data_IF_607555599133
#
_entry.id   IF_607555599133
#
_cell.length_a   1.000
_cell.length_b   1.000
_cell.length_c   1.000
_cell.angle_alpha   90.00
_cell.angle_beta   90.00
_cell.angle_gamma   90.00
#
_symmetry.space_group_name_H-M   'P 1'
#
loop_
_entity.id
_entity.type
_entity.pdbx_description
1 polymer ?
#
# COMPACT_ATOMS: atom_id res chain seq x y z
N UNK A 1 0.25 -65.42 -9.72
CA UNK A 1 -0.83 -64.49 -9.68
C UNK A 1 -0.41 -63.23 -8.96
N UNK A 2 -1.04 -62.02 -9.12
CA UNK A 2 -0.68 -61.13 -8.79
C UNK A 2 0.49 -60.00 -8.78
N UNK A 3 0.56 -59.33 -10.23
CA UNK A 3 1.41 -58.06 -10.08
C UNK A 3 0.83 -57.25 -10.07
N UNK A 4 1.41 -56.42 -8.94
CA UNK A 4 0.90 -55.26 -8.48
C UNK A 4 1.43 -53.90 -9.18
N UNK A 5 0.90 -53.47 -9.92
CA UNK A 5 0.99 -52.03 -10.31
C UNK A 5 0.05 -51.87 -9.63
N UNK A 6 0.12 -50.42 -8.70
CA UNK A 6 0.70 -49.32 -9.43
C UNK A 6 1.11 -48.55 -8.26
N UNK A 7 1.81 -47.63 -8.28
CA UNK A 7 2.52 -46.98 -7.85
C UNK A 7 2.14 -45.73 -7.80
N UNK A 8 1.93 -44.31 -7.52
CA UNK A 8 1.88 -42.65 -8.42
C UNK A 8 0.50 -42.61 -8.28
N UNK A 9 -0.22 -42.58 -7.60
CA UNK A 9 -1.53 -40.86 -7.51
C UNK A 9 -0.12 -40.34 -7.12
N UNK A 10 0.30 -39.19 -8.20
CA UNK A 10 1.16 -38.19 -7.47
C UNK A 10 0.28 -36.76 -7.10
N UNK A 11 -0.01 -36.65 -5.85
CA UNK A 11 -0.29 -35.66 -5.10
C UNK A 11 0.14 -34.63 -5.23
N UNK A 12 -0.46 -33.50 -6.74
CA UNK A 12 0.54 -32.96 -6.85
C UNK A 12 -0.36 -31.87 -5.99
N UNK A 13 0.04 -31.36 -5.10
CA UNK A 13 0.02 -30.31 -3.74
C UNK A 13 0.48 -28.77 -4.40
N UNK A 14 -0.81 -28.50 -5.05
CA UNK A 14 -0.83 -27.25 -5.49
C UNK A 14 -0.74 -26.00 -4.76
N UNK A 15 0.67 -26.15 -4.09
CA UNK A 15 0.86 -25.38 -3.47
C UNK A 15 0.15 -23.65 -3.52
N UNK A 16 -0.89 -23.29 -3.04
CA UNK A 16 -1.71 -21.99 -3.77
C UNK A 16 -0.59 -21.39 -2.35
N UNK A 17 0.69 -20.92 -3.12
CA UNK A 17 1.36 -19.83 -1.95
C UNK A 17 0.45 -18.57 -2.12
N UNK A 18 -0.47 -17.97 -0.68
CA UNK A 18 -0.80 -17.08 -0.64
C UNK A 18 -0.12 -15.96 -0.71
N UNK A 19 0.21 -15.35 -2.17
CA UNK A 19 0.69 -14.25 -2.30
C UNK A 19 0.79 -13.10 -0.94
N UNK A 20 1.45 -13.00 -0.64
CA UNK A 20 1.82 -12.56 0.78
C UNK A 20 0.95 -11.02 0.61
N UNK A 21 0.86 -10.14 1.81
CA UNK A 21 0.22 -8.69 1.36
C UNK A 21 1.27 -7.95 0.69
N UNK A 22 2.33 -8.47 0.92
CA UNK A 22 3.85 -7.53 0.18
C UNK A 22 3.32 -7.63 -1.18
N UNK A 23 2.50 -8.53 -1.94
CA UNK A 23 2.33 -8.05 -3.73
C UNK A 23 1.29 -7.76 -3.82
N UNK A 24 1.06 -6.81 -4.80
CA UNK A 24 -0.76 -6.18 -4.78
C UNK A 24 -0.77 -5.35 -5.93
N UNK A 25 -1.60 -4.78 -6.75
CA UNK A 25 -2.15 -3.52 -7.59
C UNK A 25 -3.20 -3.33 -7.29
N UNK A 26 -3.10 -1.58 -6.89
CA UNK A 26 -4.58 -1.14 -6.22
C UNK A 26 -3.72 0.83 -6.08
N UNK A 27 -4.86 0.92 -5.96
CA UNK A 27 -4.35 2.78 -5.65
C UNK A 27 -3.86 2.62 -4.63
N UNK A 28 -2.62 3.95 -4.34
CA UNK A 28 -2.20 3.89 -3.31
C UNK A 28 -2.05 5.51 -3.06
N UNK A 29 -1.49 5.72 -1.59
CA UNK A 29 -1.71 7.05 -0.91
C UNK A 29 -0.07 7.90 -0.52
N UNK A 30 -0.28 8.70 -0.10
CA UNK A 30 1.31 9.42 0.60
C UNK A 30 0.81 9.42 1.86
N UNK A 31 1.60 9.33 2.87
CA UNK A 31 1.95 9.41 4.36
C UNK A 31 2.96 10.64 4.60
N UNK A 32 3.10 11.58 5.16
CA UNK A 32 3.74 12.52 5.71
C UNK A 32 4.18 11.91 6.90
N UNK A 33 5.61 11.22 6.68
CA UNK A 33 5.99 10.33 7.87
C UNK A 33 7.22 11.62 8.32
N UNK A 34 7.26 12.88 7.86
CA UNK A 34 8.10 14.25 8.02
C UNK A 34 8.24 14.82 9.10
N UNK A 35 6.32 15.47 9.00
CA UNK A 35 5.91 16.16 10.27
C UNK A 35 5.48 15.14 11.53
N UNK A 36 6.16 13.97 11.70
CA UNK A 36 6.14 13.84 12.76
C UNK A 36 7.21 14.46 13.90
N UNK A 37 8.25 14.84 13.34
CA UNK A 37 8.76 15.76 14.35
C UNK A 37 9.60 15.30 15.63
N UNK A 38 9.40 15.07 16.66
CA UNK A 38 10.31 15.29 18.45
C UNK A 38 9.43 13.40 18.27
N UNK A 39 7.87 13.16 16.99
CA UNK A 39 8.18 11.37 17.43
C UNK A 39 8.54 10.71 16.74
N UNK A 40 8.85 11.16 16.17
CA UNK A 40 10.37 9.86 15.23
C UNK A 40 11.12 9.29 16.22
N UNK A 41 11.28 10.04 17.85
CA UNK A 41 12.40 9.41 18.55
C UNK A 41 11.35 8.71 19.76
N UNK A 42 9.99 9.22 19.75
CA UNK A 42 9.38 8.50 20.77
C UNK A 42 8.26 7.40 20.00
N UNK A 43 8.00 7.18 18.88
CA UNK A 43 6.72 5.81 18.23
C UNK A 43 7.61 5.31 17.56
N UNK A 44 7.69 3.87 17.39
CA UNK A 44 8.15 2.98 16.53
C UNK A 44 6.84 2.74 15.61
N UNK A 45 7.12 2.92 13.76
CA UNK A 45 5.92 2.01 13.10
C UNK A 45 5.51 0.63 13.49
N UNK A 46 4.61 0.10 13.43
CA UNK A 46 4.20 -1.19 13.93
C UNK A 46 5.29 -2.20 13.78
N UNK A 47 6.33 -2.34 12.95
CA UNK A 47 7.63 -2.92 13.30
C UNK A 47 8.68 -2.88 13.79
N UNK A 48 8.24 -1.45 14.78
CA UNK A 48 9.33 -1.37 15.70
C UNK A 48 10.36 -1.22 15.46
N UNK A 49 10.68 -0.41 14.79
CA UNK A 49 11.88 -0.39 14.00
C UNK A 49 12.16 1.80 14.73
N UNK A 50 12.94 1.99 15.40
CA UNK A 50 12.81 3.34 15.76
C UNK A 50 13.03 4.13 14.09
N UNK A 51 11.99 5.18 14.02
CA UNK A 51 12.13 6.03 12.95
C UNK A 51 13.33 7.24 12.78
N UNK A 52 14.13 6.91 13.70
CA UNK A 52 16.01 7.82 13.84
C UNK A 52 16.45 6.60 13.22
N UNK A 53 16.13 5.53 12.99
CA UNK A 53 17.02 4.34 12.06
C UNK A 53 17.06 4.19 10.60
N UNK A 54 15.94 4.74 10.44
CA UNK A 54 15.02 4.40 9.03
C UNK A 54 15.28 5.98 8.02
N UNK A 55 15.44 5.75 6.55
CA UNK A 55 15.35 6.82 5.59
C UNK A 55 13.72 7.08 5.88
N UNK A 56 13.07 7.61 6.69
CA UNK A 56 11.71 7.88 6.53
C UNK A 56 11.09 8.58 5.21
N UNK A 57 11.98 8.81 4.16
CA UNK A 57 11.54 9.42 2.85
C UNK A 57 11.58 8.03 2.14
N UNK A 58 11.87 6.70 2.25
CA UNK A 58 11.85 5.54 1.39
C UNK A 58 11.00 4.53 2.34
N UNK A 59 9.91 4.86 3.35
CA UNK A 59 9.36 3.83 3.96
C UNK A 59 7.69 3.94 3.02
N UNK A 60 7.40 3.04 3.84
CA UNK A 60 5.83 2.70 3.46
C UNK A 60 5.22 1.99 5.12
N UNK A 61 3.76 2.12 5.27
CA UNK A 61 2.94 1.32 5.45
C UNK A 61 2.14 0.22 4.57
N UNK A 62 1.67 -1.04 4.44
CA UNK A 62 1.36 -2.02 4.00
C UNK A 62 -0.05 -2.36 4.70
N UNK A 63 -0.84 -2.33 3.98
CA UNK A 63 -2.32 -3.05 4.08
C UNK A 63 -2.32 -4.46 4.42
N UNK A 64 -3.04 -4.75 5.95
CA UNK A 64 -3.04 -6.09 6.94
C UNK A 64 -1.44 -6.60 6.70
N UNK A 65 -0.49 -6.14 6.50
CA UNK A 65 0.70 -6.68 6.74
C UNK A 65 0.72 -7.66 7.95
N UNK A 66 1.56 -8.68 7.78
CA UNK A 66 1.73 -9.32 8.98
C UNK A 66 3.15 -8.98 9.66
N UNK A 67 3.07 -8.44 10.45
CA UNK A 67 4.08 -7.82 11.39
C UNK A 67 5.37 -8.55 12.00
N UNK A 68 4.50 -9.88 11.83
CA UNK A 68 5.85 -11.09 12.60
C UNK A 68 6.26 -11.61 12.05
N UNK A 69 6.30 -11.28 10.15
CA UNK A 69 6.82 -12.09 9.13
C UNK A 69 7.58 -11.05 8.08
N UNK A 70 6.42 -10.21 7.84
CA UNK A 70 7.06 -9.35 6.74
C UNK A 70 7.42 -7.67 6.98
N UNK A 71 7.60 -7.29 8.31
CA UNK A 71 8.59 -6.71 8.35
C UNK A 71 10.15 -6.32 7.67
N UNK A 72 10.31 -5.20 7.45
CA UNK A 72 11.16 -5.02 6.55
C UNK A 72 11.53 -5.21 5.14
N UNK A 73 10.41 -6.09 4.61
CA UNK A 73 10.43 -6.61 3.41
C UNK A 73 10.62 -5.06 2.14
N UNK A 74 11.08 -5.45 1.31
CA UNK A 74 11.77 -4.23 0.59
C UNK A 74 11.16 -4.51 -0.11
N UNK A 75 10.29 -3.47 -1.11
CA UNK A 75 9.05 -3.84 -2.03
C UNK A 75 9.60 -2.96 -3.14
N UNK A 76 9.28 -3.58 -4.43
CA UNK A 76 9.25 -2.50 -5.62
C UNK A 76 7.95 -1.91 -5.84
N UNK A 77 8.25 -1.08 -5.90
CA UNK A 77 6.42 0.12 -6.74
C UNK A 77 6.85 0.49 -8.02
N UNK A 78 5.95 0.30 -8.95
CA UNK A 78 5.82 0.46 -9.86
C UNK A 78 4.43 1.26 -9.88
N UNK A 79 4.87 2.42 -11.15
CA UNK A 79 3.59 3.52 -11.83
C UNK A 79 3.75 3.80 -12.81
N UNK A 80 2.61 3.26 -13.71
CA UNK A 80 2.79 3.73 -15.48
C UNK A 80 3.34 4.98 -16.05
N UNK A 81 4.01 4.66 -16.74
CA UNK A 81 4.76 6.23 -17.08
C UNK A 81 3.74 7.57 -17.08
N UNK A 82 2.38 7.19 -17.62
CA UNK A 82 1.61 8.06 -18.00
C UNK A 82 0.60 8.49 -16.77
N UNK A 83 1.03 8.01 -15.62
CA UNK A 83 0.62 8.61 -14.01
C UNK A 83 0.95 9.74 -13.37
N UNK A 84 2.26 9.91 -14.22
CA UNK A 84 3.47 10.82 -13.72
C UNK A 84 2.92 12.34 -14.52
N UNK A 85 2.76 12.93 -13.42
CA UNK A 85 2.56 14.34 -13.42
C UNK A 85 3.19 15.35 -13.58
N UNK A 86 4.14 15.55 -14.52
CA UNK A 86 5.42 16.90 -14.55
C UNK A 86 4.56 18.34 -13.94
N UNK A 87 5.35 19.12 -13.18
CA UNK A 87 5.05 19.76 -12.59
C UNK A 87 4.17 19.77 -11.61
N UNK A 88 3.98 18.82 -10.96
CA UNK A 88 2.88 18.42 -10.09
C UNK A 88 3.56 18.87 -8.57
N UNK A 89 4.74 18.65 -8.79
CA UNK A 89 5.63 18.66 -7.41
C UNK A 89 5.34 20.19 -7.29
N UNK A 90 5.03 21.63 -7.85
CA UNK A 90 4.53 23.09 -7.81
C UNK A 90 3.22 23.48 -7.48
N UNK A 91 2.56 22.16 -7.91
CA UNK A 91 0.95 22.02 -7.78
C UNK A 91 0.94 21.57 -6.04
N UNK A 92 1.18 21.07 -6.01
CA UNK A 92 1.03 20.06 -4.53
C UNK A 92 2.07 20.24 -3.18
N UNK A 93 2.86 21.51 -3.15
CA UNK A 93 3.67 22.09 -2.31
C UNK A 93 2.91 23.28 -1.42
N UNK A 94 1.93 23.20 -0.83
CA UNK A 94 0.75 24.35 0.19
C UNK A 94 2.40 24.82 0.49
N UNK A 95 2.65 25.83 0.00
CA UNK A 95 2.76 27.71 0.56
C UNK A 95 3.34 28.97 0.19
N UNK A 96 3.46 28.17 -1.51
CA UNK A 96 3.82 29.95 -2.44
C UNK A 96 3.10 30.05 -3.53
N UNK A 97 2.65 28.94 -4.12
CA UNK A 97 2.12 28.94 -5.64
C UNK A 97 0.88 28.76 -5.76
N UNK A 98 -0.13 28.87 -5.24
CA UNK A 98 -1.70 28.68 -5.26
C UNK A 98 -2.32 30.22 -6.16
N UNK A 99 -1.62 31.36 -6.19
CA UNK A 99 -2.27 32.85 -6.14
C UNK A 99 -1.95 33.14 -7.98
N UNK A 100 -1.23 33.04 -8.75
CA UNK A 100 -1.06 33.14 -9.66
C UNK A 100 -1.15 32.62 -10.90
N UNK A 101 -2.13 31.15 -11.43
CA UNK A 101 -2.22 30.31 -12.00
C UNK A 101 -3.77 30.03 -12.00
N UNK A 102 -4.27 29.73 -10.79
CA UNK A 102 -5.49 29.53 -11.14
C UNK A 102 -7.17 29.94 -11.94
N UNK A 103 -6.50 31.71 -12.96
CA UNK A 103 -7.02 31.95 -14.20
C UNK A 103 -7.29 30.95 -15.47
N UNK A 104 -6.30 30.48 -15.40
CA UNK A 104 -5.95 29.99 -16.59
C UNK A 104 -5.72 28.56 -17.21
N UNK A 105 -6.44 27.87 -15.63
CA UNK A 105 -6.97 26.32 -15.69
C UNK A 105 -8.85 26.31 -15.91
N UNK A 106 -9.43 27.53 -15.69
CA UNK A 106 -10.96 26.96 -15.49
C UNK A 106 -12.07 27.49 -16.57
N UNK A 107 -11.40 27.46 -18.27
CA UNK A 107 -12.10 27.24 -19.16
C UNK A 107 -12.25 26.29 -20.40
N UNK A 108 -11.28 25.35 -20.02
CA UNK A 108 -12.03 24.24 -20.88
C UNK A 108 -11.20 22.88 -20.08
N UNK A 109 -11.89 22.17 -19.31
CA UNK A 109 -11.60 20.97 -18.99
C UNK A 109 -12.33 19.84 -20.17
N UNK A 110 -11.10 19.38 -20.83
CA UNK A 110 -11.04 18.24 -22.12
C UNK A 110 -11.52 17.44 -21.28
N UNK A 111 -12.28 16.72 -21.43
CA UNK A 111 -13.07 15.51 -20.71
C UNK A 111 -11.48 14.33 -20.86
N UNK A 112 -11.03 14.18 -19.87
CA UNK A 112 -9.55 12.97 -20.05
C UNK A 112 -10.38 11.98 -20.51
N UNK A 113 -9.61 11.53 -21.36
CA UNK A 113 -10.22 9.65 -21.79
C UNK A 113 -10.60 9.14 -20.96
N UNK A 114 -12.00 8.83 -20.60
CA UNK A 114 -11.80 7.49 -19.81
C UNK A 114 -10.93 6.23 -20.21
N UNK A 115 -9.87 6.01 -19.93
CA UNK A 115 -9.09 4.88 -20.44
C UNK A 115 -9.60 3.56 -19.63
N UNK A 116 -10.43 2.57 -20.76
CA UNK A 116 -10.86 1.52 -20.38
C UNK A 116 -9.55 0.98 -19.88
N UNK A 117 -10.02 -0.19 -19.62
CA UNK A 117 -8.87 -1.09 -18.40
C UNK A 117 -8.10 -1.63 -19.69
N UNK A 118 -6.84 -0.80 -19.85
CA UNK A 118 -6.04 -1.62 -20.93
C UNK A 118 -5.13 -3.08 -20.62
N UNK A 119 -5.28 -4.34 -20.91
CA UNK A 119 -5.01 -5.36 -20.23
C UNK A 119 -3.70 -4.61 -20.73
N UNK A 120 -2.62 -5.02 -19.60
CA UNK A 120 -1.50 -4.39 -19.33
C UNK A 120 -0.39 -5.59 -20.56
N UNK A 121 0.46 -4.98 -20.91
CA UNK A 121 1.51 -5.69 -21.84
C UNK A 121 2.41 -5.86 -21.26
N UNK A 122 2.95 -7.44 -21.13
CA UNK A 122 4.30 -7.97 -21.06
C UNK A 122 5.12 -7.12 -21.09
N UNK A 123 5.31 -5.76 -21.93
CA UNK A 123 6.33 -4.78 -22.06
C UNK A 123 5.79 -3.02 -21.96
N UNK A 124 4.84 -2.94 -21.05
CA UNK A 124 4.73 -1.65 -20.54
C UNK A 124 6.03 -1.13 -19.87
N UNK A 125 6.54 -0.22 -20.31
CA UNK A 125 7.44 1.07 -19.27
C UNK A 125 6.83 1.35 -18.50
N UNK A 126 7.42 1.41 -17.35
CA UNK A 126 6.90 1.76 -15.65
C UNK A 126 7.84 3.32 -15.25
N UNK A 127 7.89 3.45 -14.12
CA UNK A 127 8.12 4.48 -13.15
C UNK A 127 8.69 3.51 -11.99
N UNK A 128 9.62 3.30 -11.88
CA UNK A 128 9.48 2.33 -9.97
C UNK A 128 10.31 3.24 -9.31
N UNK A 129 10.59 2.61 -7.82
CA UNK A 129 11.43 3.05 -6.61
C UNK A 129 11.23 1.94 -5.94
N UNK A 130 12.22 1.76 -4.81
CA UNK A 130 12.37 0.57 -3.93
C UNK A 130 12.15 1.30 -2.61
N UNK A 131 10.93 0.85 -1.94
CA UNK A 131 10.59 1.23 -0.50
C UNK A 131 10.94 0.07 0.61
N UNK A 132 11.13 0.40 1.84
CA UNK A 132 11.04 -0.57 2.97
C UNK A 132 9.61 -0.47 3.80
N UNK A 133 8.89 -1.67 3.51
CA UNK A 133 7.84 -2.08 4.35
C UNK A 133 7.81 -1.90 5.99
N UNK A 134 7.60 -0.77 6.96
CA UNK A 134 7.86 -0.71 8.58
C UNK A 134 6.83 -0.65 9.14
N UNK A 135 5.74 -0.78 8.90
CA UNK A 135 4.23 -0.33 9.18
C UNK A 135 3.29 -1.29 8.77
N UNK A 136 2.14 -1.47 9.36
CA UNK A 136 0.77 -1.36 8.57
C UNK A 136 -0.17 -0.33 9.19
N UNK A 137 -0.68 -0.43 7.60
CA UNK A 137 -2.05 0.94 7.59
C UNK A 137 -2.74 1.04 6.29
N UNK A 138 -3.46 1.75 6.33
CA UNK A 138 -4.10 2.53 4.80
C UNK A 138 -4.85 1.42 3.54
N UNK A 139 -5.09 1.68 2.71
CA UNK A 139 -5.36 0.62 1.66
C UNK A 139 -4.50 0.79 0.37
N UNK A 140 -3.93 -0.76 0.51
CA UNK A 140 -3.15 -0.95 -0.24
C UNK A 140 -1.65 -0.97 0.44
N UNK A 141 -0.70 0.89 -0.35
CA UNK A 141 0.46 1.24 0.30
C UNK A 141 0.09 2.36 0.96
N UNK A 142 0.97 2.87 1.92
CA UNK A 142 0.60 4.05 2.24
C UNK A 142 2.44 4.63 2.86
N UNK A 143 3.07 5.53 1.50
CA UNK A 143 4.05 5.72 1.30
C UNK A 143 4.58 6.96 1.81
N UNK A 144 5.52 6.76 1.73
CA UNK A 144 6.51 8.23 2.54
C UNK A 144 5.71 8.82 1.13
N UNK A 145 5.16 10.42 1.84
CA UNK A 145 4.98 11.30 0.48
C UNK A 145 6.24 12.09 -0.12
N UNK A 146 7.64 11.97 -0.01
CA UNK A 146 8.58 12.24 -0.32
C UNK A 146 8.48 11.55 -1.77
N UNK A 147 8.84 9.69 -1.29
CA UNK A 147 8.94 8.83 -2.36
C UNK A 147 7.83 8.73 -3.43
N UNK A 148 6.46 8.73 -2.95
CA UNK A 148 5.43 9.11 -3.51
C UNK A 148 5.69 10.24 -4.70
N UNK A 149 5.51 11.48 -3.97
CA UNK A 149 6.09 12.81 -5.20
C UNK A 149 6.85 12.49 -6.10
N UNK A 150 7.81 11.72 -5.57
CA UNK A 150 9.40 11.12 -6.71
C UNK A 150 8.34 10.47 -8.00
N UNK A 151 7.80 9.70 -7.44
CA UNK A 151 7.03 8.16 -8.12
C UNK A 151 5.90 9.09 -9.86
N UNK A 152 5.49 9.68 -8.63
CA UNK A 152 4.57 10.19 -9.47
C UNK A 152 3.99 12.04 -10.03
N UNK A 153 5.34 12.90 -9.14
CA UNK A 153 5.21 13.92 -9.46
C UNK A 153 4.03 14.64 -8.63
N UNK A 154 3.52 14.25 -7.86
CA UNK A 154 2.00 15.05 -7.12
C UNK A 154 2.13 14.37 -5.78
N UNK A 155 1.66 14.98 -4.34
CA UNK A 155 1.38 14.15 -3.57
C UNK A 155 -0.51 14.42 -2.42
N UNK A 156 -1.22 14.63 -3.54
CA UNK A 156 -2.43 15.02 -3.40
C UNK A 156 -3.67 14.30 -3.59
N UNK A 157 -3.35 12.97 -4.15
CA UNK A 157 -4.52 12.30 -4.96
C UNK A 157 -3.59 10.82 -4.67
N UNK A 158 -4.77 9.77 -4.07
CA UNK A 158 -4.22 8.62 -4.46
C UNK A 158 -4.03 8.43 -6.02
N UNK A 159 -2.76 7.14 -6.24
CA UNK A 159 -2.56 7.04 -7.21
C UNK A 159 -2.36 5.12 -7.69
N UNK A 160 -2.44 4.83 -8.88
CA UNK A 160 -2.35 3.61 -8.69
C UNK A 160 -0.99 3.07 -9.08
N UNK A 161 -0.98 2.03 -8.49
CA UNK A 161 0.85 1.18 -8.61
C UNK A 161 0.56 -0.24 -7.87
N UNK A 162 1.71 -0.91 -8.78
CA UNK A 162 1.89 -2.11 -8.19
C UNK A 162 3.32 -2.40 -7.63
N UNK A 163 3.00 -3.16 -6.45
CA UNK A 163 4.33 -3.62 -5.76
C UNK A 163 4.49 -5.08 -5.27
N UNK A 164 5.60 -5.15 -5.46
CA UNK A 164 6.16 -7.02 -4.90
C UNK A 164 7.53 -6.74 -4.23
N UNK A 165 7.75 -7.94 -3.71
CA UNK A 165 8.83 -7.92 -3.21
C UNK A 165 10.04 -8.10 -3.37
N UNK A 166 11.35 -7.87 -3.71
CA UNK A 166 12.37 -8.15 -4.17
C UNK A 166 13.58 -7.74 -3.06
N UNK A 167 14.40 -8.38 -3.46
CA UNK A 167 16.19 -8.97 -2.71
C UNK A 167 16.60 -7.80 -2.10
N UNK A 168 16.38 -7.72 -0.40
CA UNK A 168 16.77 -6.50 0.80
C UNK A 168 18.06 -6.02 0.07
N UNK A 169 19.16 -6.42 -0.53
CA UNK A 169 20.00 -5.43 -1.06
C UNK A 169 19.62 -4.21 -1.79
N UNK A 170 18.27 -3.71 -2.66
CA UNK A 170 17.80 -2.81 -3.02
C UNK A 170 17.34 -1.61 -2.30
N UNK A 171 17.08 -2.14 -0.22
CA UNK A 171 16.90 -1.36 0.75
C UNK A 171 17.54 -1.14 1.95
N UNK A 172 19.08 -1.86 1.76
CA UNK A 172 20.16 -1.57 2.66
C UNK A 172 20.34 -0.13 3.12
N UNK A 173 19.99 0.95 2.59
CA UNK A 173 20.78 2.31 2.46
C UNK A 173 19.43 3.27 3.32
N UNK A 174 18.44 2.49 3.58
CA UNK A 174 17.08 2.96 3.99
C UNK A 174 17.36 2.37 5.58
N UNK A 175 17.72 1.42 6.15
CA UNK A 175 17.75 0.49 7.03
C UNK A 175 18.81 0.99 7.90
N UNK A 176 20.27 1.59 7.22
CA UNK A 176 21.46 1.80 7.88
C UNK A 176 22.01 3.28 8.11
N UNK A 177 21.75 3.49 9.70
CA UNK A 177 22.18 4.67 10.15
C UNK A 177 22.32 6.23 9.81
N UNK A 178 21.09 6.18 9.55
CA UNK A 178 20.63 7.58 9.29
C UNK A 178 20.51 8.34 10.85
N UNK A 179 21.20 8.07 12.11
CA UNK A 179 21.52 8.14 13.52
C UNK A 179 22.21 9.67 13.63
N UNK A 180 22.59 10.27 12.75
CA UNK A 180 22.74 11.70 12.85
C UNK A 180 22.67 12.79 11.95
N UNK A 181 22.41 12.49 10.62
CA UNK A 181 22.36 13.97 9.87
C UNK A 181 20.70 13.93 9.41
N UNK A 182 19.67 13.20 9.65
CA UNK A 182 18.57 13.08 9.78
C UNK A 182 18.18 13.86 10.73
N UNK A 183 18.27 13.82 12.18
CA UNK A 183 18.21 14.11 13.13
C UNK A 183 18.21 15.86 13.45
N UNK A 184 19.59 16.20 12.71
CA UNK A 184 20.01 17.48 11.89
C UNK A 184 19.52 18.36 11.15
N UNK A 185 19.22 17.24 10.08
CA UNK A 185 18.71 18.11 8.51
C UNK A 185 17.76 17.38 8.67
N UNK A 186 16.13 17.49 8.75
CA UNK A 186 15.10 16.70 8.50
C UNK A 186 14.97 16.31 7.07
N UNK A 187 15.37 17.15 6.22
CA UNK A 187 14.78 17.15 4.71
C UNK A 187 15.94 17.82 3.64
N UNK A 188 17.43 17.19 4.00
CA UNK A 188 17.79 17.26 2.91
C UNK A 188 17.63 16.13 2.17
N UNK A 189 16.05 16.50 0.98
CA UNK A 189 15.19 15.36 0.42
C UNK A 189 16.48 14.97 -0.28
N UNK A 190 17.07 13.31 0.12
CA UNK A 190 18.29 12.53 -0.36
C UNK A 190 17.26 12.39 -1.88
N UNK A 191 17.71 12.93 -2.89
CA UNK A 191 16.94 12.55 -4.17
C UNK A 191 16.61 11.27 -4.04
N UNK A 192 15.23 10.95 -3.85
CA UNK A 192 14.98 9.43 -3.98
C UNK A 192 15.10 8.42 -5.47
N UNK A 193 15.70 7.76 -5.47
CA UNK A 193 16.05 6.97 -6.75
C UNK A 193 15.19 6.55 -7.62
N UNK A 194 14.37 7.32 -8.97
CA UNK A 194 13.79 7.24 -9.77
C UNK A 194 13.79 6.22 -10.88
N UNK A 195 13.90 5.10 -11.00
CA UNK A 195 14.15 4.21 -12.29
C UNK A 195 13.11 4.31 -13.42
N UNK A 196 13.71 4.33 -14.26
CA UNK A 196 12.34 3.73 -15.51
C UNK A 196 13.02 2.51 -16.19
N UNK A 197 11.69 1.44 -16.35
CA UNK A 197 12.15 0.45 -16.90
C UNK A 197 10.55 -0.61 -17.84
N UNK A 198 10.81 -1.52 -18.06
CA UNK A 198 9.89 -2.80 -18.07
C UNK A 198 9.68 -3.24 -17.10
N UNK A 199 8.20 -3.08 -16.74
CA UNK A 199 7.17 -3.54 -15.62
C UNK A 199 7.65 -5.50 -15.42
N UNK A 200 8.03 -5.50 -14.12
CA UNK A 200 8.60 -7.25 -13.43
C UNK A 200 7.17 -7.25 -12.42
N UNK A 201 6.31 -6.59 -12.68
CA UNK A 201 5.38 -7.38 -11.76
C UNK A 201 4.58 -8.20 -11.72
N UNK A 202 4.39 -9.26 -11.15
CA UNK A 202 3.85 -10.60 -11.35
C UNK A 202 2.22 -10.60 -12.60
N UNK A 203 2.15 -11.41 -13.35
CA UNK A 203 1.29 -11.30 -14.57
C UNK A 203 -0.07 -11.79 -13.74
N UNK A 204 -1.28 -11.26 -13.62
CA UNK A 204 -2.60 -11.83 -13.14
C UNK A 204 -2.62 -10.80 -11.55
N UNK A 205 -1.49 -10.16 -11.22
CA UNK A 205 -2.11 -9.20 -10.36
C UNK A 205 -3.08 -8.37 -10.43
N UNK A 206 -4.18 -8.92 -9.78
CA UNK A 206 -6.08 -8.61 -10.00
C UNK A 206 -5.82 -7.61 -9.22
N UNK A 207 -6.54 -6.35 -9.27
CA UNK A 207 -6.69 -5.23 -8.34
C UNK A 207 -7.40 -5.76 -7.08
N UNK A 208 -6.76 -5.79 -6.15
CA UNK A 208 -6.58 -6.12 -4.50
C UNK A 208 -8.38 -5.64 -4.71
N UNK A 209 -9.11 -6.93 -4.63
CA UNK A 209 -10.57 -6.83 -4.06
C UNK A 209 -11.39 -6.18 -3.32
N UNK A 210 -12.60 -5.67 -3.82
CA UNK A 210 -13.19 -4.15 -3.17
C UNK A 210 -12.78 -5.26 -1.28
N UNK A 211 -12.27 -4.36 -0.93
CA UNK A 211 -12.59 -4.71 0.81
C UNK A 211 -13.87 -4.87 1.39
N UNK A 212 -14.16 -6.38 1.68
CA UNK A 212 -15.26 -6.86 2.00
C UNK A 212 -15.44 -6.66 3.32
N UNK A 213 -16.67 -5.20 3.05
CA UNK A 213 -17.09 -4.31 4.49
C UNK A 213 -17.88 -3.11 3.97
N UNK A 214 -17.90 -2.82 2.85
CA UNK A 214 -18.96 -2.08 2.37
C UNK A 214 -20.16 -2.82 2.12
N UNK A 215 -21.05 -2.44 3.07
CA UNK A 215 -22.05 -3.08 3.12
C UNK A 215 -22.82 -2.13 1.90
N UNK A 216 -23.09 -2.50 1.13
CA UNK A 216 -23.75 -2.05 0.44
C UNK A 216 -25.49 -1.63 0.61
N UNK A 217 -26.13 -0.70 1.51
CA UNK A 217 -26.89 -0.19 2.14
C UNK A 217 -27.87 0.51 1.27
N UNK A 218 -28.42 -0.69 0.76
CA UNK A 218 -29.40 -0.02 -0.90
C UNK A 218 -30.44 -1.43 -0.39
N UNK A 219 -31.19 -1.27 0.41
CA UNK A 219 -32.50 -2.20 0.84
C UNK A 219 -33.90 -1.04 0.28
N UNK A 220 -34.11 -1.33 -0.91
CA UNK A 220 -35.44 -0.82 -1.51
C UNK A 220 -36.52 -1.45 -0.55
N UNK A 221 -36.98 -0.70 -0.18
CA UNK A 221 -38.50 -1.48 0.50
C UNK A 221 -39.21 -1.87 -0.10
N UNK A 222 -39.63 -3.61 -0.30
CA UNK A 222 -40.79 -4.24 -0.49
C UNK A 222 -41.69 -4.69 0.51
N UNK A 223 -42.57 -4.54 0.54
CA UNK A 223 -43.95 -4.57 1.76
C UNK A 223 -44.72 -6.47 1.88
N UNK A 224 -44.58 -6.61 3.33
CA UNK A 224 -45.33 -8.06 3.16
C UNK A 224 -45.00 -8.89 4.17
N UNK A 225 -45.22 -9.39 5.44
CA UNK A 225 -46.99 -9.72 5.97
C UNK A 225 -46.21 -9.88 7.27
N UNK A 226 -47.16 -10.00 8.26
CA UNK A 226 -47.49 -10.29 9.33
C UNK A 226 -46.94 -11.76 9.45
N UNK A 227 -46.13 -12.04 11.01
CA UNK A 227 -46.62 -13.53 11.85
C UNK A 227 -45.86 -12.34 13.05
N UNK A 228 -46.82 -13.18 13.98
CA UNK A 228 -46.89 -12.87 15.35
C UNK A 228 -45.99 -14.25 16.12
N UNK A 229 -45.49 -14.37 16.83
CA UNK A 229 -44.77 -15.46 17.85
C UNK A 229 -44.04 -14.55 19.11
N UNK A 230 -44.66 -14.63 19.98
CA UNK A 230 -44.53 -14.92 21.81
C UNK A 230 -42.64 -15.05 21.88
N UNK A 231 -42.05 -14.47 22.51
CA UNK A 231 -42.07 -14.97 24.51
C UNK A 231 -40.80 -15.88 24.53
N UNK A 232 -40.25 -15.72 25.23
CA UNK A 232 -39.54 -16.35 26.76
C UNK A 232 -37.85 -15.57 27.25
N UNK A 233 -37.73 -15.13 27.92
CA UNK A 233 -37.23 -15.32 29.30
C UNK A 233 -35.47 -15.41 29.01
N UNK A 234 -34.94 -14.26 29.63
CA UNK A 234 -33.54 -14.82 29.25
C UNK A 234 -32.82 -16.20 30.61
N UNK A 235 -31.50 -16.18 30.47
CA UNK A 235 -30.70 -16.57 32.08
C UNK A 235 -29.18 -15.71 31.89
N UNK A 236 -28.75 -15.78 32.71
CA UNK A 236 -28.00 -14.45 33.58
C UNK A 236 -26.26 -15.76 33.65
N UNK A 237 -25.03 -15.07 33.28
CA UNK A 237 -23.86 -15.64 33.97
C UNK A 237 -23.30 -16.67 33.01
N UNK A 238 -21.63 -16.79 33.71
CA UNK A 238 -20.60 -17.06 34.25
C UNK A 238 -19.54 -16.15 33.81
N UNK A 239 -18.63 -15.65 34.72
CA UNK A 239 -17.47 -15.07 34.28
C UNK A 239 -16.58 -16.68 34.78
N UNK A 240 -15.79 -16.82 34.11
CA UNK A 240 -14.61 -18.02 34.45
C UNK A 240 -13.07 -17.32 34.20
N UNK A 241 -12.77 -16.39 35.49
CA UNK A 241 -11.32 -16.25 35.63
C UNK A 241 -10.60 -17.65 36.01
N UNK A 242 -9.53 -17.86 35.09
CA UNK A 242 -8.37 -19.07 35.35
C UNK A 242 -7.22 -18.67 34.99
N UNK A 243 -6.62 -18.04 36.22
CA UNK A 243 -5.24 -17.81 36.73
C UNK A 243 -4.64 -18.83 36.63
N UNK A 244 -3.51 -18.77 35.44
CA UNK A 244 -2.76 -19.83 36.08
C UNK A 244 -0.88 -19.42 35.51
N UNK A 245 -0.14 -19.85 37.03
CA UNK A 245 1.15 -19.05 37.15
C UNK A 245 2.32 -19.40 35.79
#
# INVERSE_FOLDING_TARGET
MLCSLTWLVALATLVLVSSGRMTGQQSITPHDYQSLGSYLALSAPSCGFPYVTLDISRITAVQLMNVASECGTCLRVEAPLSSYIEFGETAGLPHIAMATYFEYATKEFPQLPITSLAKRSDREKVRYTYVLAVDTGGRGLDMAQVAFTALFGQSMSPMPAAWFPVEPKYCRDIWRNSTTEQLQSPTSMRSVPIHTGYSLAPIGLSAAGPIAGEESSGSTPTRSSSFLGQVLLGIAGIATLSLWR
#
